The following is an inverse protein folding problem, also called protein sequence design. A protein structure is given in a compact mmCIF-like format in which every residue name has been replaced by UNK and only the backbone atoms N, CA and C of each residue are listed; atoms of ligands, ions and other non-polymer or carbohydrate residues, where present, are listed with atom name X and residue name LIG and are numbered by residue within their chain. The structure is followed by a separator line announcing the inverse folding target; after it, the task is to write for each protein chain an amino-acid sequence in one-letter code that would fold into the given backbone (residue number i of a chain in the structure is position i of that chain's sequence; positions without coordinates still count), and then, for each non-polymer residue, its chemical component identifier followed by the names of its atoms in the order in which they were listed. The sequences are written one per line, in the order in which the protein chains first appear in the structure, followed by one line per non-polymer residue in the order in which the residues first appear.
data_IF_826310238348
#
_entry.id   IF_826310238348
#
_cell.length_a   1.000
_cell.length_b   1.000
_cell.length_c   1.000
_cell.angle_alpha   90.00
_cell.angle_beta   90.00
_cell.angle_gamma   90.00
#
_symmetry.space_group_name_H-M   'P 1'
#
loop_
_entity.id
_entity.type
_entity.pdbx_description
1 polymer ?
#
# COMPACT_ATOMS: atom_id res chain seq x y z
N UNK A 1 2.39 3.33 -2.55
CA UNK A 1 3.34 3.07 -1.89
C UNK A 1 4.38 3.40 -2.79
N UNK A 2 5.72 4.12 -2.14
CA UNK A 2 6.53 4.44 -2.41
C UNK A 2 7.84 4.12 -2.35
N UNK A 3 8.40 3.07 -2.53
CA UNK A 3 9.55 2.45 -2.24
C UNK A 3 11.26 3.13 -2.76
N UNK A 4 12.30 3.07 -1.81
CA UNK A 4 13.54 3.33 -2.20
C UNK A 4 14.49 2.61 -2.70
N UNK A 5 14.87 2.68 -3.86
CA UNK A 5 15.49 1.43 -4.64
C UNK A 5 17.25 1.43 -4.09
N UNK A 6 18.22 0.88 -4.43
CA UNK A 6 19.32 0.52 -3.72
C UNK A 6 20.32 2.09 -3.81
N UNK A 7 20.47 2.50 -5.37
CA UNK A 7 20.68 3.54 -5.67
C UNK A 7 19.99 5.00 -5.08
N UNK A 8 18.96 4.78 -3.79
CA UNK A 8 18.21 5.96 -3.34
C UNK A 8 17.34 6.48 -4.40
N UNK A 9 16.79 6.22 -5.82
CA UNK A 9 15.69 6.55 -6.50
C UNK A 9 14.35 6.22 -5.49
N UNK A 10 13.42 7.28 -5.76
CA UNK A 10 12.18 6.79 -4.83
C UNK A 10 11.32 6.82 -6.20
N UNK A 11 10.59 5.48 -6.14
CA UNK A 11 9.23 5.29 -7.34
C UNK A 11 8.09 4.86 -6.56
N UNK A 12 7.07 4.49 -7.53
CA UNK A 12 5.84 4.19 -7.38
C UNK A 12 5.75 2.44 -7.21
N UNK A 13 5.87 1.75 -6.41
CA UNK A 13 6.52 0.40 -6.03
C UNK A 13 5.27 -0.62 -6.61
N UNK A 14 4.19 0.08 -5.67
CA UNK A 14 2.71 -0.79 -5.83
C UNK A 14 1.28 0.24 -5.42
N UNK A 15 0.62 0.00 -6.29
CA UNK A 15 -0.68 0.69 -5.81
C UNK A 15 -1.77 0.11 -5.24
N UNK A 16 -3.43 0.81 -4.51
CA UNK A 16 -4.12 0.32 -3.96
C UNK A 16 -4.63 1.38 -3.59
N UNK A 17 -6.34 1.07 -2.70
CA UNK A 17 -7.46 2.12 -2.61
C UNK A 17 -6.98 1.85 -1.09
N UNK A 18 -7.16 2.98 -0.53
CA UNK A 18 -6.99 3.74 0.84
C UNK A 18 -8.70 3.39 1.33
N UNK A 19 -9.31 2.34 2.39
CA UNK A 19 -10.82 1.81 2.60
C UNK A 19 -10.47 1.70 4.08
N UNK A 20 -11.41 2.58 4.38
CA UNK A 20 -11.51 2.91 5.41
C UNK A 20 -12.66 2.09 6.12
N UNK A 21 -13.21 1.12 6.65
CA UNK A 21 -14.16 0.06 7.66
C UNK A 21 -14.91 0.50 8.60
N UNK A 22 -15.89 -0.27 9.38
CA UNK A 22 -16.66 0.18 10.24
C UNK A 22 -16.10 0.18 11.42
N UNK A 23 -14.41 0.05 12.03
CA UNK A 23 -13.67 -0.28 12.98
C UNK A 23 -13.09 0.71 12.72
N UNK A 24 -13.09 2.05 11.99
CA UNK A 24 -12.52 3.24 11.99
C UNK A 24 -10.86 2.81 11.75
N UNK A 25 -10.71 1.69 11.56
CA UNK A 25 -8.94 1.67 10.17
C UNK A 25 -9.01 1.82 9.06
N UNK A 26 -7.86 2.58 8.66
CA UNK A 26 -7.67 2.79 7.23
C UNK A 26 -7.02 1.58 6.63
N UNK A 27 -7.63 0.81 6.14
CA UNK A 27 -6.90 -0.47 5.33
C UNK A 27 -6.42 -0.49 3.83
N UNK A 28 -5.70 -1.24 3.46
CA UNK A 28 -5.36 -1.04 2.19
C UNK A 28 -5.78 -1.86 0.98
N UNK A 29 -7.13 -1.77 0.78
CA UNK A 29 -6.85 -2.71 -0.64
C UNK A 29 -6.11 -2.94 -1.89
N UNK A 30 -5.98 -4.06 -2.40
CA UNK A 30 -4.74 -4.02 -3.22
C UNK A 30 -4.83 -5.38 -3.77
N UNK A 31 -4.45 -5.35 -5.25
CA UNK A 31 -4.15 -6.90 -5.45
C UNK A 31 -2.99 -7.66 -5.08
N UNK A 32 -2.87 -8.24 -4.21
CA UNK A 32 -1.49 -9.33 -3.90
C UNK A 32 -0.72 -9.97 -5.32
N UNK A 33 0.43 -9.94 -5.14
CA UNK A 33 1.00 -10.90 -5.61
C UNK A 33 1.07 -12.57 -6.12
N UNK A 34 0.64 -13.25 -6.89
CA UNK A 34 0.27 -14.30 -7.21
C UNK A 34 1.19 -15.20 -6.07
N UNK A 35 2.63 -15.27 -5.88
CA UNK A 35 3.50 -15.30 -5.08
C UNK A 35 2.96 -15.44 -3.43
N UNK A 36 1.96 -14.52 -2.94
CA UNK A 36 1.31 -13.95 -1.96
C UNK A 36 0.01 -14.52 -1.10
N UNK A 37 -1.00 -13.93 -1.79
CA UNK A 37 -2.53 -14.28 -1.70
C UNK A 37 -2.88 -14.41 -3.10
N UNK A 38 -2.14 -14.24 -4.18
CA UNK A 38 -2.84 -14.54 -5.43
C UNK A 38 -3.93 -13.96 -6.11
N UNK A 39 -5.06 -13.30 -4.84
CA UNK A 39 -6.01 -12.01 -5.12
C UNK A 39 -6.26 -10.78 -4.69
N UNK A 40 -7.47 -10.08 -4.76
CA UNK A 40 -7.44 -8.84 -3.94
C UNK A 40 -7.92 -9.47 -2.68
N UNK A 41 -6.78 -8.33 -1.90
CA UNK A 41 -7.43 -8.54 -0.28
C UNK A 41 -7.45 -6.95 0.32
N UNK A 42 -7.91 -7.07 1.05
CA UNK A 42 -8.33 -5.77 2.38
C UNK A 42 -7.12 -6.03 3.84
N UNK A 43 -5.68 -5.55 3.51
CA UNK A 43 -4.85 -5.96 4.61
C UNK A 43 -5.20 -4.96 5.92
N UNK A 44 -4.84 -5.76 6.86
CA UNK A 44 -5.17 -5.11 8.54
C UNK A 44 -4.97 -3.65 8.73
N UNK A 45 -4.02 -3.27 8.13
CA UNK A 45 -3.88 -1.85 8.68
C UNK A 45 -2.82 -1.25 7.73
N UNK A 46 -2.54 -0.15 7.20
CA UNK A 46 -2.32 0.48 5.97
C UNK A 46 -0.70 0.45 6.48
N UNK A 47 -0.81 1.22 7.55
CA UNK A 47 0.27 1.85 8.57
C UNK A 47 1.70 0.11 8.69
N UNK A 48 0.32 -0.41 9.02
CA UNK A 48 1.68 -1.83 9.03
C UNK A 48 1.96 -2.47 8.18
N UNK A 49 0.82 -2.30 6.80
CA UNK A 49 1.36 -2.63 5.41
C UNK A 49 3.21 -1.85 4.88
N UNK A 50 3.08 -0.92 5.29
CA UNK A 50 4.50 0.09 5.24
C UNK A 50 5.24 -0.47 6.21
N UNK A 51 4.99 -0.52 7.51
CA UNK A 51 6.19 -0.70 8.43
C UNK A 51 6.90 -2.21 8.14
N UNK A 52 6.11 -3.29 7.36
CA UNK A 52 6.60 -4.59 7.27
C UNK A 52 7.67 -4.49 6.16
N UNK A 53 7.70 -3.85 5.19
CA UNK A 53 8.78 -3.33 4.33
C UNK A 53 9.60 -2.10 4.26
N UNK A 54 10.70 -2.62 4.57
CA UNK A 54 11.72 -1.15 4.73
C UNK A 54 12.51 -0.92 3.69
N UNK A 55 11.86 -0.88 2.55
CA UNK A 55 12.25 -0.11 1.81
C UNK A 55 11.37 0.58 0.99
N UNK A 56 9.93 0.40 1.59
CA UNK A 56 8.74 1.19 1.54
C UNK A 56 9.01 2.73 2.41
N UNK A 57 9.08 4.03 1.74
CA UNK A 57 9.15 4.78 2.42
C UNK A 57 8.20 5.92 2.17
N UNK A 58 7.18 5.55 2.15
CA UNK A 58 5.43 5.97 2.19
C UNK A 58 4.75 5.71 1.52
N UNK A 59 3.89 7.16 1.26
CA UNK A 59 3.05 7.20 0.54
C UNK A 59 2.57 8.15 -0.54
N UNK A 60 2.11 8.04 -1.58
CA UNK A 60 1.52 9.20 -2.51
C UNK A 60 -0.11 9.25 -2.42
N UNK A 61 -0.86 10.23 -2.01
CA UNK A 61 -2.47 10.20 -2.29
C UNK A 61 -2.77 10.95 -3.05
N UNK A 62 -3.69 10.17 -4.10
CA UNK A 62 -4.47 10.57 -5.25
C UNK A 62 -6.04 10.57 -4.84
N UNK A 63 -6.73 11.29 -5.20
CA UNK A 63 -8.43 11.45 -4.67
C UNK A 63 -8.97 11.73 -6.36
N UNK A 64 -9.59 10.96 -6.82
CA UNK A 64 -10.50 11.39 -7.87
C UNK A 64 -11.30 12.21 -7.86
N UNK A 65 -11.39 13.66 -8.97
CA UNK A 65 -12.03 14.07 -8.97
C UNK A 65 -13.52 14.04 -9.57
N UNK A 66 -14.16 14.81 -9.16
CA UNK A 66 -15.31 14.82 -10.03
C UNK A 66 -16.15 16.03 -10.53
#
# INVERSE_FOLDING_TARGET
IISRDRSGLYSTAHVGLALRTGDGVLHFMHASSPSNYGHVTVDAQLSKYLYRYHSDSGILVARPLR
#
